data_IF_222826781405
#
_entry.id   IF_222826781405
#
_cell.length_a   1.000
_cell.length_b   1.000
_cell.length_c   1.000
_cell.angle_alpha   90.00
_cell.angle_beta   90.00
_cell.angle_gamma   90.00
#
_symmetry.space_group_name_H-M   'P 1'
#
loop_
_entity.id
_entity.type
_entity.pdbx_description
1 polymer ?
#
# COMPACT_ATOMS: atom_id res chain seq x y z
N UNK A 1 4.60 -5.20 -32.89
CA UNK A 1 3.01 -4.27 -32.50
C UNK A 1 2.89 -4.04 -30.75
N UNK A 2 3.10 -2.48 -31.38
CA UNK A 2 3.21 -1.65 -30.13
C UNK A 2 1.75 -1.69 -29.09
N UNK A 3 1.72 -2.69 -28.23
CA UNK A 3 0.52 -2.41 -26.91
C UNK A 3 0.36 -0.71 -26.56
N UNK A 4 -1.16 -0.66 -26.52
CA UNK A 4 -0.85 1.17 -26.60
C UNK A 4 -1.06 1.28 -25.19
N UNK A 5 -0.46 2.02 -24.64
CA UNK A 5 -0.01 2.58 -22.98
C UNK A 5 -1.50 2.50 -22.64
N UNK A 6 -2.62 3.04 -23.51
CA UNK A 6 -3.95 3.32 -22.76
C UNK A 6 -4.15 1.92 -22.19
N UNK A 7 -4.25 0.70 -22.55
CA UNK A 7 -4.41 -0.42 -22.23
C UNK A 7 -3.86 -1.07 -20.59
N UNK A 8 -2.79 -0.74 -20.66
CA UNK A 8 -1.32 -0.85 -19.66
C UNK A 8 -2.08 0.41 -18.35
N UNK A 9 -2.54 1.90 -18.72
CA UNK A 9 -2.82 2.57 -18.19
C UNK A 9 -4.32 2.01 -17.74
N UNK A 10 -5.25 1.98 -18.41
CA UNK A 10 -7.01 1.49 -18.17
C UNK A 10 -6.37 0.07 -16.54
N UNK A 11 -5.51 -1.16 -17.21
CA UNK A 11 -5.65 -1.99 -16.81
C UNK A 11 -5.40 -1.99 -15.07
N UNK A 12 -3.97 -0.50 -14.93
CA UNK A 12 -3.32 -0.57 -13.91
C UNK A 12 -3.73 1.00 -13.27
N UNK A 13 -4.52 1.14 -13.35
CA UNK A 13 -5.48 2.21 -13.00
C UNK A 13 -5.34 2.24 -11.70
N UNK A 14 -6.09 0.67 -10.62
CA UNK A 14 -6.22 0.92 -9.41
C UNK A 14 -4.94 1.34 -8.42
N UNK A 15 -3.51 1.09 -9.06
CA UNK A 15 -2.32 0.72 -8.88
C UNK A 15 -1.55 2.31 -8.44
N UNK A 16 -2.12 3.29 -10.12
CA UNK A 16 -1.81 4.40 -9.89
C UNK A 16 -2.66 5.26 -8.70
N UNK A 17 -4.08 4.80 -8.53
CA UNK A 17 -4.76 5.49 -7.59
C UNK A 17 -4.38 5.52 -6.37
N UNK A 18 -3.97 4.20 -5.98
CA UNK A 18 -3.13 3.77 -4.85
C UNK A 18 -2.07 4.11 -4.54
N UNK A 19 -1.18 4.50 -5.32
CA UNK A 19 -0.29 5.16 -5.28
C UNK A 19 -0.41 6.80 -5.36
N UNK A 20 -0.69 7.65 -5.99
CA UNK A 20 -1.21 8.79 -5.71
C UNK A 20 -1.93 8.89 -4.64
N UNK A 21 -3.11 8.08 -3.97
CA UNK A 21 -3.58 8.29 -2.87
C UNK A 21 -2.60 8.90 -1.69
N UNK A 22 -1.53 7.57 -1.43
CA UNK A 22 -0.06 7.64 -0.22
C UNK A 22 0.64 8.99 -0.50
N UNK A 23 0.84 9.29 -1.78
CA UNK A 23 1.85 10.65 -2.36
C UNK A 23 0.60 12.13 -1.53
N UNK A 24 -0.51 11.76 -2.10
CA UNK A 24 -1.84 12.86 -1.31
C UNK A 24 -1.49 12.61 -0.07
N UNK A 25 -1.70 11.99 0.60
CA UNK A 25 -1.90 12.05 2.10
C UNK A 25 -0.41 12.46 2.76
N UNK A 26 0.93 11.73 2.12
CA UNK A 26 1.98 12.55 2.44
C UNK A 26 2.11 13.99 2.76
N UNK A 27 1.52 14.40 1.46
CA UNK A 27 1.66 16.00 0.86
C UNK A 27 0.86 16.87 1.92
N UNK A 28 -0.62 16.19 1.91
CA UNK A 28 -1.67 17.00 2.98
C UNK A 28 -1.15 16.86 4.17
N UNK A 29 -0.62 15.55 4.58
CA UNK A 29 -0.32 15.18 6.23
C UNK A 29 0.71 16.02 6.48
N UNK A 30 1.93 16.46 6.11
CA UNK A 30 2.61 17.22 6.00
C UNK A 30 2.14 18.28 6.59
N UNK A 31 1.34 19.39 5.95
CA UNK A 31 0.04 20.30 5.82
C UNK A 31 -0.47 20.72 7.70
N UNK A 32 -1.42 19.59 7.18
CA UNK A 32 -2.11 19.63 8.77
C UNK A 32 -1.41 18.83 9.57
N UNK A 33 -1.09 17.97 9.90
CA UNK A 33 0.14 17.32 11.26
C UNK A 33 1.15 16.56 10.89
N UNK A 34 2.07 17.67 10.86
CA UNK A 34 3.65 17.29 10.03
C UNK A 34 4.26 16.23 11.22
N UNK A 35 4.05 16.09 12.57
CA UNK A 35 4.56 15.16 13.68
C UNK A 35 4.17 13.80 13.66
N UNK A 36 2.59 13.89 12.90
CA UNK A 36 1.84 12.76 13.14
C UNK A 36 3.00 11.49 11.64
N UNK A 37 2.29 12.74 10.62
CA UNK A 37 2.78 12.04 9.02
C UNK A 37 4.17 11.68 9.35
N UNK A 38 5.05 12.79 9.68
CA UNK A 38 6.79 12.54 10.01
C UNK A 38 6.96 10.89 10.79
N UNK A 39 6.17 10.72 11.49
CA UNK A 39 6.15 9.33 12.43
C UNK A 39 5.93 8.18 12.11
N UNK A 40 4.54 8.29 11.04
CA UNK A 40 4.20 7.79 10.35
C UNK A 40 5.38 7.17 9.35
N UNK A 41 5.72 7.84 8.19
CA UNK A 41 6.28 7.80 7.16
C UNK A 41 7.76 7.22 7.59
N UNK A 42 8.77 7.73 8.62
CA UNK A 42 9.72 6.94 9.36
C UNK A 42 9.44 5.71 9.49
N UNK A 43 8.12 5.07 10.49
CA UNK A 43 7.84 4.30 10.74
C UNK A 43 7.84 3.25 9.36
N UNK A 44 7.17 3.58 8.24
CA UNK A 44 7.17 3.06 7.30
C UNK A 44 8.42 1.97 6.24
N UNK A 45 9.54 3.66 6.65
CA UNK A 45 10.93 3.67 6.10
C UNK A 45 11.08 2.48 6.88
N UNK A 46 11.16 2.23 8.35
CA UNK A 46 12.05 0.91 8.83
C UNK A 46 11.14 -0.21 8.52
N UNK A 47 9.42 0.02 8.61
CA UNK A 47 9.49 -1.63 7.98
C UNK A 47 9.83 -1.83 6.82
N UNK A 48 9.99 -1.00 5.90
CA UNK A 48 10.42 -1.53 4.40
C UNK A 48 12.08 -2.41 4.45
N UNK A 49 13.21 -1.57 5.83
CA UNK A 49 14.48 -2.14 6.13
C UNK A 49 14.28 -3.38 6.76
N UNK A 50 12.87 -4.03 7.30
CA UNK A 50 13.12 -5.26 7.54
C UNK A 50 12.73 -6.26 6.50
N UNK A 51 12.67 -5.84 5.61
CA UNK A 51 12.38 -6.99 4.16
C UNK A 51 11.31 -7.84 4.43
N UNK A 52 10.78 -8.33 5.66
CA UNK A 52 9.72 -9.17 6.27
C UNK A 52 8.16 -8.92 4.96
N UNK A 53 8.09 -7.94 5.67
CA UNK A 53 6.47 -7.09 5.38
C UNK A 53 6.60 -6.45 3.67
N UNK A 54 7.61 -6.41 2.88
CA UNK A 54 8.28 -5.95 2.02
C UNK A 54 7.65 -7.20 0.79
N UNK A 55 8.89 -8.56 1.50
CA UNK A 55 8.34 -9.43 0.79
C UNK A 55 6.56 -10.18 0.70
N UNK A 56 6.11 -9.92 1.72
CA UNK A 56 4.61 -10.03 1.90
C UNK A 56 3.86 -9.49 0.94
N UNK A 57 3.66 -8.41 0.92
CA UNK A 57 3.61 -7.14 0.23
C UNK A 57 3.20 -7.29 -1.58
N UNK A 58 4.94 -7.64 -2.01
CA UNK A 58 5.09 -7.72 -2.73
C UNK A 58 4.60 -9.01 -3.43
N UNK A 59 4.33 -9.85 -2.66
CA UNK A 59 3.67 -11.57 -3.13
C UNK A 59 2.48 -11.37 -3.14
N UNK A 60 1.96 -10.52 -2.46
CA UNK A 60 0.62 -10.15 -2.81
C UNK A 60 -0.02 -9.64 -4.05
N UNK A 61 0.96 -8.06 -4.32
CA UNK A 61 0.87 -7.91 -5.46
C UNK A 61 1.47 -8.65 -6.80
N UNK A 62 2.02 -9.83 -6.78
CA UNK A 62 2.69 -10.11 -7.55
C UNK A 62 1.87 -11.41 -8.27
N UNK A 63 1.28 -12.20 -7.07
CA UNK A 63 0.54 -13.15 -7.49
C UNK A 63 -0.71 -13.42 -7.12
N UNK A 64 -1.44 -12.52 -6.60
CA UNK A 64 -3.11 -12.38 -6.58
C UNK A 64 -3.47 -11.76 -8.09
N UNK A 65 -4.18 -12.54 -8.83
CA UNK A 65 -4.75 -12.28 -9.74
C UNK A 65 -5.29 -10.39 -10.00
N UNK A 66 -6.28 -10.54 -8.94
CA UNK A 66 -7.37 -9.67 -8.95
C UNK A 66 -6.99 -8.52 -7.87
N UNK A 67 -6.29 -7.93 -8.58
CA UNK A 67 -5.59 -6.34 -7.24
C UNK A 67 -6.53 -5.90 -6.12
N UNK A 68 -7.90 -6.07 -7.33
CA UNK A 68 -8.90 -5.16 -6.33
C UNK A 68 -9.08 -6.29 -4.87
N UNK A 69 -8.69 -7.23 -4.85
CA UNK A 69 -8.82 -8.12 -3.19
C UNK A 69 -7.75 -7.70 -2.60
N UNK A 70 -6.66 -7.75 -2.97
CA UNK A 70 -5.47 -7.34 -2.21
C UNK A 70 -5.86 -6.01 -1.48
N UNK A 71 -6.10 -4.96 -2.58
CA UNK A 71 -5.87 -3.48 -2.17
C UNK A 71 -7.35 -3.24 -0.98
N UNK A 72 -8.51 -3.87 -1.47
CA UNK A 72 -9.51 -3.95 -0.50
C UNK A 72 -9.50 -4.57 0.79
N UNK A 73 -8.96 -6.11 0.56
CA UNK A 73 -8.74 -6.97 1.34
C UNK A 73 -7.25 -6.09 2.65
N UNK A 74 -6.47 -5.28 2.38
CA UNK A 74 -5.78 -4.89 3.09
C UNK A 74 -6.13 -3.29 3.99
N UNK A 75 -7.16 -2.60 2.90
CA UNK A 75 -7.67 -1.60 3.85
C UNK A 75 -8.64 -2.22 4.91
N UNK A 76 -9.60 -3.50 4.38
CA UNK A 76 -10.54 -3.81 5.63
C UNK A 76 -9.69 -4.61 6.82
N UNK A 77 -8.47 -5.37 6.61
CA UNK A 77 -7.72 -5.32 7.86
C UNK A 77 -7.27 -4.33 8.58
N UNK A 78 -7.27 -3.62 8.16
CA UNK A 78 -6.42 -2.11 8.52
C UNK A 78 -7.98 -1.71 9.53
N UNK A 79 -9.06 -1.47 8.76
CA UNK A 79 -10.09 -0.86 9.32
C UNK A 79 -10.34 -2.38 10.65
N UNK A 80 -10.65 -3.34 10.45
CA UNK A 80 -10.21 -4.38 11.38
C UNK A 80 -10.02 -4.40 12.55
N UNK A 81 -8.45 -4.37 12.20
CA UNK A 81 -7.47 -3.81 13.43
C UNK A 81 -7.45 -2.74 14.14
N UNK A 82 -7.61 -1.67 13.61
CA UNK A 82 -8.34 -0.52 14.06
C UNK A 82 -9.13 -0.56 15.19
N UNK A 83 -10.59 -1.02 14.97
CA UNK A 83 -11.55 -1.29 15.69
C UNK A 83 -10.98 -2.03 16.68
N UNK A 84 -10.41 -3.00 16.72
CA UNK A 84 -9.62 -4.10 17.52
C UNK A 84 -8.80 -3.34 18.49
N UNK A 85 -8.10 -2.42 17.90
CA UNK A 85 -6.90 -1.37 18.93
C UNK A 85 -8.00 -0.46 19.99
N UNK A 86 -9.35 0.40 19.42
CA UNK A 86 -10.16 0.97 19.61
C UNK A 86 -10.53 0.67 20.55
N UNK A 87 -11.13 -1.11 20.44
CA UNK A 87 -11.62 -1.67 21.62
C UNK A 87 -11.13 -1.79 23.03
N UNK A 88 -9.54 -1.79 22.91
CA UNK A 88 -8.58 -2.29 24.06
C UNK A 88 -8.23 -3.35 23.50
N UNK A 89 -8.56 -4.39 22.96
CA UNK A 89 -7.83 -5.43 22.81
C UNK A 89 -6.51 -5.45 22.51
N UNK A 90 -6.28 -4.56 21.40
CA UNK A 90 -4.98 -4.30 20.79
C UNK A 90 -3.83 -3.74 21.49
N UNK A 91 -3.68 -4.08 22.18
CA UNK A 91 -2.89 -2.77 23.78
C UNK A 91 -1.41 -2.25 23.48
N UNK A 92 -0.82 -3.63 22.56
CA UNK A 92 0.69 -3.47 21.79
C UNK A 92 0.80 -2.32 20.79
N UNK A 93 -0.65 -2.62 19.86
CA UNK A 93 -0.38 -1.75 18.49
C UNK A 93 -0.98 -0.14 18.57
N UNK A 94 -0.35 0.77 18.06
CA UNK A 94 -1.09 1.92 17.58
C UNK A 94 -1.72 1.90 16.33
N UNK A 95 -2.67 3.28 15.88
CA UNK A 95 -2.81 2.88 14.62
C UNK A 95 -2.06 3.93 13.75
N UNK A 96 -0.95 4.32 14.37
CA UNK A 96 -0.48 4.66 13.60
C UNK A 96 0.94 4.01 13.02
N UNK A 97 1.03 3.27 13.89
CA UNK A 97 2.17 1.61 12.84
C UNK A 97 1.37 1.06 12.11
N UNK A 98 -0.10 0.45 12.70
CA UNK A 98 -0.62 0.02 11.54
C UNK A 98 -1.13 0.97 10.20
N UNK A 99 -1.29 2.06 10.17
CA UNK A 99 -1.19 2.78 9.15
C UNK A 99 0.02 3.01 8.20
N UNK A 100 0.81 2.76 9.26
CA UNK A 100 2.20 2.85 8.05
C UNK A 100 2.69 1.29 7.52
N UNK A 101 1.96 0.19 8.42
CA UNK A 101 2.05 -1.28 7.54
C UNK A 101 0.97 -1.00 6.74
N UNK A 102 -0.12 -0.51 6.82
CA UNK A 102 -1.08 -0.31 5.35
C UNK A 102 -0.11 0.00 4.31
N UNK A 103 0.32 1.34 4.41
CA UNK A 103 0.96 2.39 3.21
C UNK A 103 2.19 1.37 2.42
N UNK A 104 2.88 0.39 3.37
CA UNK A 104 3.80 -0.30 2.97
C UNK A 104 3.36 -0.97 2.12
N UNK A 105 2.39 -2.10 2.40
CA UNK A 105 1.35 -3.24 2.01
C UNK A 105 0.85 -2.73 0.70
N UNK A 106 0.00 -1.66 0.77
CA UNK A 106 -0.48 -0.92 -0.27
C UNK A 106 0.66 -0.70 -1.60
N UNK A 107 1.39 0.23 -1.27
CA UNK A 107 2.89 0.56 -2.03
C UNK A 107 3.27 -0.23 -2.58
N UNK A 108 4.11 -1.30 -2.07
CA UNK A 108 5.00 -2.54 -2.31
C UNK A 108 3.76 -3.22 -3.65
N UNK A 109 2.48 -3.63 -2.71
CA UNK A 109 1.94 -4.22 -3.75
C UNK A 109 1.15 -3.92 -5.25
N UNK A 110 1.12 -2.29 -5.23
CA UNK A 110 0.74 -2.00 -6.12
C UNK A 110 1.62 -1.59 -7.36
N UNK A 111 2.94 -1.69 -6.75
CA UNK A 111 4.30 -1.65 -7.55
C UNK A 111 4.70 -2.98 -8.12
N UNK A 112 4.37 -4.15 -7.32
CA UNK A 112 4.56 -5.17 -7.74
C UNK A 112 3.41 -5.91 -8.90
N UNK A 113 2.63 -5.50 -8.76
CA UNK A 113 1.13 -5.52 -9.30
C UNK A 113 1.33 -5.10 -10.44
N UNK A 114 1.80 -4.07 -10.83
CA UNK A 114 2.34 -2.77 -12.18
C UNK A 114 3.57 -3.62 -12.57
N UNK A 115 4.45 -4.14 -12.27
CA UNK A 115 5.86 -4.69 -12.68
C UNK A 115 5.16 -6.18 -13.42
N UNK A 116 3.95 -7.05 -12.54
CA UNK A 116 3.37 -7.90 -13.34
C UNK A 116 2.73 -7.66 -14.33
N UNK A 117 2.03 -6.70 -14.98
CA UNK A 117 1.46 -5.97 -16.23
C UNK A 117 2.20 -5.99 -17.09
N UNK A 118 3.58 -5.12 -16.68
CA UNK A 118 4.44 -4.72 -18.09
C UNK A 118 5.16 -6.08 -18.29
N UNK A 119 5.25 -7.26 -17.39
CA UNK A 119 5.66 -8.69 -17.98
C UNK A 119 5.19 -9.27 -18.58
N UNK A 120 3.68 -9.16 -18.29
CA UNK A 120 2.61 -9.89 -18.80
C UNK A 120 2.63 -9.38 -20.25
N UNK A 121 3.25 -7.61 -20.77
CA UNK A 121 2.76 -7.62 -21.95
C UNK A 121 4.16 -7.38 -22.64
N UNK A 122 5.52 -7.99 -22.38
CA UNK A 122 6.43 -7.92 -22.86
C UNK A 122 7.78 -7.05 -23.09
N UNK A 123 7.25 -5.93 -21.96
CA UNK A 123 8.09 -4.65 -22.13
C UNK A 123 9.09 -4.82 -20.83
#
# INVERSE_FOLDING_TARGET
MGIPLKEILVKAQLNFAVLASILIIAVLGKFTNPELTNSIFVTADQLVSELYLVFVAITLGAFIPNFRLVAFGSIAAFIGAAVLIHLGIFTYLTTEYLFAVLIVVLGFASIANLYRHYREYGL
#
